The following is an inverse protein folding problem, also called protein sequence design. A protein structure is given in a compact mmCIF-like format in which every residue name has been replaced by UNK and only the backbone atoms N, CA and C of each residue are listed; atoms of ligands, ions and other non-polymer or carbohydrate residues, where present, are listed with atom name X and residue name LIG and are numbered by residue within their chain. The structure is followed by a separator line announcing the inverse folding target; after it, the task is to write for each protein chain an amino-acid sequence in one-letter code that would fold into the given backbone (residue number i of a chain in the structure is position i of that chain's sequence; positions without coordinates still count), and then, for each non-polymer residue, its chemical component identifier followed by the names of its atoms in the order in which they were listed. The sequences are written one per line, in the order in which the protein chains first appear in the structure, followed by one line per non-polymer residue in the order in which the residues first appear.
data_IF_655863674699
#
_entry.id   IF_655863674699
#
_cell.length_a   1.000
_cell.length_b   1.000
_cell.length_c   1.000
_cell.angle_alpha   90.00
_cell.angle_beta   90.00
_cell.angle_gamma   90.00
#
_symmetry.space_group_name_H-M   'P 1'
#
loop_
_entity.id
_entity.type
_entity.pdbx_description
1 polymer ?
#
# COMPACT_ATOMS: atom_id res chain seq x y z
N UNK A 1 -15.22 -35.96 60.87
CA UNK A 1 -15.51 -36.73 58.98
C UNK A 1 -14.29 -35.67 57.95
N UNK A 2 -13.43 -36.78 57.49
CA UNK A 2 -12.40 -36.32 57.01
C UNK A 2 -12.69 -35.63 55.65
N UNK A 3 -12.33 -34.28 55.53
CA UNK A 3 -12.92 -33.62 53.91
C UNK A 3 -11.71 -34.31 53.69
N UNK A 4 -12.10 -34.24 52.37
CA UNK A 4 -11.24 -35.08 50.88
C UNK A 4 -10.86 -33.72 50.41
N UNK A 5 -9.44 -33.94 50.65
CA UNK A 5 -8.61 -32.83 49.96
C UNK A 5 -8.85 -32.15 48.75
N UNK A 6 -9.50 -33.18 47.53
CA UNK A 6 -10.39 -32.01 46.72
C UNK A 6 -11.07 -30.65 46.83
N UNK A 7 -11.89 -30.95 47.85
CA UNK A 7 -12.90 -30.18 48.58
C UNK A 7 -12.20 -28.70 49.07
N UNK A 8 -11.47 -28.97 49.80
CA UNK A 8 -10.28 -27.86 50.03
C UNK A 8 -9.89 -27.34 49.14
N UNK A 9 -9.04 -28.26 47.89
CA UNK A 9 -8.63 -26.79 46.88
C UNK A 9 -9.96 -26.49 46.30
N UNK A 10 -11.00 -26.61 45.98
CA UNK A 10 -11.95 -26.14 45.20
C UNK A 10 -12.19 -24.47 46.40
N UNK A 11 -12.08 -25.06 48.14
CA UNK A 11 -12.39 -23.47 48.33
C UNK A 11 -11.06 -22.68 48.64
N UNK A 12 -10.24 -22.93 48.58
CA UNK A 12 -8.67 -22.01 48.38
C UNK A 12 -8.34 -21.68 47.22
N UNK A 13 -8.57 -22.26 46.19
CA UNK A 13 -8.40 -22.10 44.35
C UNK A 13 -9.72 -21.88 43.93
N UNK A 14 -11.19 -21.49 44.71
CA UNK A 14 -12.75 -21.32 44.23
C UNK A 14 -12.57 -20.02 43.89
N UNK A 15 -11.13 -18.60 43.66
CA UNK A 15 -11.03 -17.68 42.99
C UNK A 15 -9.75 -17.23 42.72
N UNK A 16 -9.38 -18.07 41.55
CA UNK A 16 -8.57 -17.54 40.36
C UNK A 16 -9.44 -16.57 39.80
N UNK A 17 -8.98 -15.60 39.35
CA UNK A 17 -9.23 -14.35 38.74
C UNK A 17 -9.84 -14.73 37.28
N UNK A 18 -10.95 -14.52 36.79
CA UNK A 18 -11.41 -14.73 35.78
C UNK A 18 -10.88 -13.58 34.49
N UNK A 19 -9.57 -13.04 34.76
CA UNK A 19 -8.68 -11.78 34.15
C UNK A 19 -7.29 -12.67 33.85
N UNK A 20 -7.32 -13.34 33.84
CA UNK A 20 -5.78 -13.92 33.36
C UNK A 20 -5.36 -14.53 32.15
N UNK A 21 -5.32 -13.61 30.84
CA UNK A 21 -5.50 -14.25 29.61
C UNK A 21 -3.69 -14.44 29.61
N UNK A 22 -3.51 -15.77 29.46
CA UNK A 22 -2.11 -16.04 29.85
C UNK A 22 -1.36 -16.90 28.80
N UNK A 23 -2.67 -16.66 27.43
CA UNK A 23 -1.77 -17.70 26.16
C UNK A 23 -2.97 -16.40 24.99
N UNK A 24 -2.70 -16.38 23.60
CA UNK A 24 -2.64 -15.48 22.60
C UNK A 24 -4.33 -15.71 22.56
N UNK A 25 -4.83 -16.76 22.63
CA UNK A 25 -6.45 -17.14 22.78
C UNK A 25 -7.07 -16.61 23.36
N UNK A 26 -6.93 -16.84 24.82
CA UNK A 26 -7.50 -15.99 26.12
C UNK A 26 -7.36 -14.65 25.83
N UNK A 27 -6.20 -14.27 25.37
CA UNK A 27 -5.91 -12.76 25.47
C UNK A 27 -6.86 -12.04 24.32
N UNK A 28 -7.00 -13.15 22.78
CA UNK A 28 -8.14 -12.44 22.25
C UNK A 28 -9.72 -12.72 22.61
N UNK A 29 -10.05 -13.71 23.45
CA UNK A 29 -11.45 -13.62 23.90
C UNK A 29 -11.61 -12.47 24.83
N UNK A 30 -10.57 -12.26 25.68
CA UNK A 30 -10.84 -10.80 26.51
C UNK A 30 -10.80 -9.70 26.00
N UNK A 31 -9.84 -9.90 25.23
CA UNK A 31 -10.26 -8.45 24.53
C UNK A 31 -11.52 -8.16 23.45
N UNK A 32 -12.06 -9.46 23.15
CA UNK A 32 -13.80 -9.40 22.56
C UNK A 32 -14.73 -9.49 23.52
N UNK A 33 -14.38 -9.82 24.84
CA UNK A 33 -15.23 -9.29 25.92
C UNK A 33 -15.08 -8.33 26.87
N UNK A 34 -13.54 -7.08 26.32
CA UNK A 34 -13.61 -6.31 26.64
C UNK A 34 -13.36 -6.11 28.17
N UNK A 35 -12.15 -6.95 28.49
CA UNK A 35 -11.76 -6.97 29.53
C UNK A 35 -11.13 -5.85 30.28
N UNK A 36 -11.18 -5.57 31.73
CA UNK A 36 -10.74 -4.19 31.88
C UNK A 36 -8.97 -4.17 31.84
N UNK A 37 -8.22 -5.68 31.43
CA UNK A 37 -7.00 -5.41 31.87
C UNK A 37 -6.56 -6.65 30.88
N UNK A 38 -5.42 -6.88 30.00
CA UNK A 38 -4.87 -7.66 29.00
C UNK A 38 -3.62 -7.70 29.75
N UNK A 39 -3.11 -9.21 29.60
CA UNK A 39 -1.44 -9.17 29.56
C UNK A 39 -0.70 -9.38 28.05
N UNK A 40 0.16 -8.65 27.76
CA UNK A 40 0.55 -9.16 26.61
C UNK A 40 2.35 -9.16 27.14
N UNK A 41 2.71 -10.41 26.51
CA UNK A 41 3.89 -10.37 26.33
C UNK A 41 4.94 -9.57 24.86
N UNK A 42 5.52 -9.06 25.13
CA UNK A 42 6.16 -7.93 24.66
C UNK A 42 7.60 -8.00 23.98
N UNK A 43 8.38 -8.73 23.05
CA UNK A 43 8.94 -8.87 21.93
C UNK A 43 10.10 -9.79 22.64
N UNK A 44 8.76 -11.29 23.66
CA UNK A 44 9.44 -12.29 24.09
C UNK A 44 10.44 -12.11 25.36
N UNK A 45 10.12 -10.98 26.12
CA UNK A 45 10.29 -10.98 27.42
C UNK A 45 9.07 -11.31 28.30
N UNK A 46 8.76 -10.34 29.46
CA UNK A 46 8.01 -9.87 30.84
C UNK A 46 6.44 -9.54 30.19
N UNK A 47 5.76 -9.96 30.38
CA UNK A 47 3.99 -9.64 30.34
C UNK A 47 3.88 -8.17 31.24
N UNK A 48 3.54 -7.48 29.96
CA UNK A 48 3.14 -6.35 30.48
C UNK A 48 1.58 -6.05 30.19
N UNK A 49 0.94 -5.66 31.29
CA UNK A 49 -0.33 -4.95 31.77
C UNK A 49 -1.16 -4.41 31.14
N UNK A 50 -1.85 -4.04 30.41
CA UNK A 50 -2.61 -3.16 29.51
C UNK A 50 -4.15 -3.11 30.12
N UNK A 51 -4.69 -1.47 30.62
CA UNK A 51 -5.42 -1.29 30.52
C UNK A 51 -6.57 -0.44 29.65
N UNK A 52 -7.82 -1.02 29.80
CA UNK A 52 -8.40 -0.59 28.71
C UNK A 52 -8.98 0.66 28.78
N UNK A 53 -9.20 1.41 28.00
CA UNK A 53 -9.49 3.06 27.67
C UNK A 53 -10.70 3.18 27.09
N UNK A 54 -11.50 3.78 27.37
CA UNK A 54 -12.52 4.78 26.63
C UNK A 54 -12.52 5.84 26.25
N UNK A 55 -12.03 6.28 25.06
CA UNK A 55 -11.76 7.84 24.22
C UNK A 55 -12.81 7.99 24.05
N UNK A 56 -13.64 8.95 24.04
CA UNK A 56 -14.79 10.03 23.19
C UNK A 56 -14.42 10.26 22.18
N UNK A 57 -15.58 9.87 21.23
CA UNK A 57 -15.54 10.25 19.74
C UNK A 57 -15.07 11.76 19.85
N UNK A 58 -15.11 12.85 20.03
CA UNK A 58 -14.84 14.49 20.18
C UNK A 58 -13.09 14.34 20.75
N UNK A 59 -12.53 13.57 21.39
CA UNK A 59 -11.50 13.24 22.07
C UNK A 59 -10.14 12.70 21.53
N UNK A 60 -10.75 11.39 20.57
CA UNK A 60 -9.21 10.87 19.71
C UNK A 60 -8.90 11.01 19.01
N UNK A 61 -8.79 12.02 17.92
CA UNK A 61 -7.42 12.93 17.20
C UNK A 61 -6.83 13.74 17.83
N UNK A 62 -6.98 14.10 19.19
CA UNK A 62 -6.33 15.05 20.18
C UNK A 62 -5.41 14.35 21.06
N UNK A 63 -6.24 13.19 21.73
CA UNK A 63 -5.72 12.38 22.87
C UNK A 63 -4.94 11.00 22.32
N UNK A 64 -4.95 10.79 20.96
CA UNK A 64 -4.54 9.83 20.40
C UNK A 64 -3.33 10.41 19.28
N UNK A 65 -2.09 9.94 19.65
CA UNK A 65 -1.15 10.07 17.64
C UNK A 65 -0.53 8.76 17.48
N UNK A 66 -0.96 8.33 16.36
CA UNK A 66 -0.15 6.89 15.74
C UNK A 66 1.30 7.13 16.18
N UNK A 67 1.68 5.80 16.40
CA UNK A 67 3.32 5.74 16.57
C UNK A 67 4.18 5.86 15.51
N UNK A 68 5.04 7.04 15.33
CA UNK A 68 5.80 7.79 14.13
C UNK A 68 6.56 7.16 13.49
N UNK A 69 6.89 5.57 13.94
CA UNK A 69 7.39 4.48 12.83
C UNK A 69 6.41 3.15 12.62
N UNK A 70 5.07 3.48 12.90
CA UNK A 70 4.08 2.97 12.04
C UNK A 70 3.92 2.68 10.21
N UNK A 71 4.27 2.02 9.99
CA UNK A 71 4.65 1.86 8.25
C UNK A 71 3.88 2.32 7.59
N UNK A 72 2.61 2.23 8.21
CA UNK A 72 0.96 2.42 7.29
C UNK A 72 1.25 4.23 7.39
N UNK A 73 0.58 4.63 6.03
CA UNK A 73 0.61 5.97 5.62
C UNK A 73 -0.82 6.48 5.85
N UNK A 74 -0.61 7.33 7.43
CA UNK A 74 -2.10 7.48 7.86
C UNK A 74 -2.56 8.72 6.80
N UNK A 75 -2.53 9.23 5.75
CA UNK A 75 -2.69 10.12 3.99
C UNK A 75 -3.79 9.02 3.90
N UNK A 76 -3.53 7.92 3.64
CA UNK A 76 -4.20 7.17 2.86
C UNK A 76 -5.04 6.63 3.73
N UNK A 77 -5.71 7.06 4.63
CA UNK A 77 -6.84 6.37 5.56
C UNK A 77 -8.21 7.19 5.15
N UNK A 78 -9.07 7.01 4.13
CA UNK A 78 -10.22 7.59 3.91
C UNK A 78 -11.31 6.53 4.27
N UNK A 79 -12.28 6.76 4.01
CA UNK A 79 -13.77 6.26 3.60
C UNK A 79 -13.93 5.04 2.78
N UNK A 80 -13.06 5.18 1.64
CA UNK A 80 -12.99 3.60 0.86
C UNK A 80 -11.65 2.99 1.24
N UNK A 81 -10.45 3.75 1.31
CA UNK A 81 -9.47 2.70 2.15
C UNK A 81 -9.42 1.96 3.78
N UNK A 82 -10.71 2.61 4.38
CA UNK A 82 -11.28 1.70 5.43
C UNK A 82 -12.34 0.97 5.18
N UNK A 83 -13.10 0.83 3.76
CA UNK A 83 -14.48 0.76 3.55
C UNK A 83 -14.86 -0.63 4.22
N UNK A 84 -13.90 -1.65 4.32
CA UNK A 84 -13.71 -3.37 4.75
C UNK A 84 -14.02 -2.93 6.61
N UNK A 85 -13.32 -2.20 7.03
CA UNK A 85 -14.30 -2.10 8.61
C UNK A 85 -15.02 -0.80 9.18
N UNK A 86 -15.18 0.38 8.34
CA UNK A 86 -15.96 1.60 8.59
C UNK A 86 -17.41 1.19 8.67
N UNK A 87 -17.62 0.73 7.36
CA UNK A 87 -19.21 -0.14 7.65
C UNK A 87 -19.64 -0.83 8.96
N UNK A 88 -18.87 -1.68 9.24
CA UNK A 88 -19.41 -2.53 10.54
C UNK A 88 -18.87 -1.55 11.98
N UNK A 89 -17.93 -0.65 11.92
CA UNK A 89 -18.08 0.29 12.66
C UNK A 89 -18.60 1.47 13.53
N UNK A 90 -19.12 1.87 12.12
CA UNK A 90 -20.66 2.78 12.10
C UNK A 90 -21.29 1.96 13.09
N UNK A 91 -22.26 0.62 12.35
CA UNK A 91 -23.26 0.49 13.04
C UNK A 91 -23.66 -0.41 14.08
N UNK A 92 -22.08 -1.12 14.72
CA UNK A 92 -21.59 -1.78 16.06
C UNK A 92 -20.67 -1.07 16.73
N UNK A 93 -20.07 0.08 16.40
CA UNK A 93 -19.18 0.45 17.32
C UNK A 93 -18.21 -0.65 16.90
N UNK A 94 -16.71 -0.11 17.85
CA UNK A 94 -15.28 -0.93 17.78
C UNK A 94 -15.61 -2.31 18.46
N UNK A 95 -15.61 -3.43 17.80
CA UNK A 95 -15.55 -4.67 18.42
C UNK A 95 -14.24 -5.03 18.95
N UNK A 96 -12.72 -4.63 18.38
CA UNK A 96 -11.72 -5.12 19.33
C UNK A 96 -11.31 -3.92 19.59
N UNK A 97 -10.38 -3.67 20.63
CA UNK A 97 -9.39 -2.38 20.90
C UNK A 97 -8.36 -2.73 20.51
N UNK A 98 -7.82 -1.30 20.40
CA UNK A 98 -6.52 -1.06 20.18
C UNK A 98 -5.10 -1.32 21.00
N UNK A 99 -4.30 -1.11 20.45
CA UNK A 99 -3.46 -1.58 21.19
C UNK A 99 -2.57 -0.16 21.69
N UNK A 100 -2.10 0.50 22.79
CA UNK A 100 -1.13 1.84 22.54
C UNK A 100 -0.09 1.58 23.76
N UNK A 101 0.61 2.52 24.31
CA UNK A 101 1.41 3.09 25.32
C UNK A 101 1.04 4.43 25.46
N UNK A 102 1.15 4.90 27.29
CA UNK A 102 0.93 6.30 27.30
C UNK A 102 2.38 7.06 26.82
N UNK A 103 1.98 8.18 26.57
CA UNK A 103 3.50 9.45 26.52
C UNK A 103 3.10 10.69 27.76
N UNK A 104 4.22 10.52 27.68
CA UNK A 104 4.88 12.09 28.88
C UNK A 104 3.76 12.70 29.44
N UNK A 105 3.25 13.23 27.89
CA UNK A 105 2.31 14.27 27.83
C UNK A 105 1.29 13.70 28.34
N UNK A 106 0.81 12.74 28.65
CA UNK A 106 -0.68 12.45 28.84
C UNK A 106 -1.32 11.82 27.82
N UNK A 107 -0.82 12.39 26.44
CA UNK A 107 -1.17 11.37 25.61
C UNK A 107 -1.59 9.94 25.04
N UNK A 108 -2.05 9.47 23.93
CA UNK A 108 -1.88 7.55 23.91
C UNK A 108 -1.65 7.63 22.66
N UNK A 109 -0.34 7.44 22.33
CA UNK A 109 0.72 6.57 21.12
C UNK A 109 0.06 4.99 20.66
N UNK A 110 -1.04 5.16 19.68
CA UNK A 110 -1.53 4.18 18.91
C UNK A 110 -0.42 3.29 18.35
N UNK A 111 0.05 1.97 19.09
CA UNK A 111 0.69 1.20 18.46
C UNK A 111 0.10 -0.14 17.18
N UNK A 112 -0.84 -0.76 17.72
CA UNK A 112 -1.52 -1.19 16.95
C UNK A 112 -3.22 -0.98 16.88
N UNK A 113 -3.40 -0.11 15.51
CA UNK A 113 -5.52 -0.15 15.19
C UNK A 113 -5.14 1.30 14.64
N UNK A 114 -3.80 1.52 14.09
CA UNK A 114 -4.21 3.00 13.57
C UNK A 114 -5.54 2.96 12.09
N UNK A 115 -5.14 2.10 11.62
CA UNK A 115 -7.05 1.80 10.43
C UNK A 115 -7.97 2.03 12.05
N UNK A 116 -8.32 1.06 12.68
CA UNK A 116 -9.37 1.11 13.58
C UNK A 116 -9.86 3.13 14.03
N UNK A 117 -8.42 3.50 14.76
CA UNK A 117 -8.25 4.87 14.74
C UNK A 117 -9.10 5.81 14.54
N UNK A 118 -8.32 5.93 13.10
CA UNK A 118 -9.27 6.83 11.41
C UNK A 118 -10.64 6.47 11.88
N UNK A 119 -10.98 5.32 11.48
CA UNK A 119 -12.38 4.78 11.51
C UNK A 119 -12.96 5.31 12.09
N UNK A 120 -12.99 5.23 13.73
CA UNK A 120 -13.60 5.91 14.87
C UNK A 120 -14.00 7.69 14.58
N UNK A 121 -12.16 8.01 13.93
CA UNK A 121 -13.02 9.40 13.52
C UNK A 121 -13.61 9.64 12.78
N UNK A 122 -13.70 9.13 11.35
CA UNK A 122 -14.59 8.91 10.29
C UNK A 122 -16.07 9.22 10.72
N UNK A 123 -16.31 7.61 11.81
CA UNK A 123 -17.38 7.50 11.80
C UNK A 123 -18.05 8.37 13.50
N UNK A 124 -17.47 9.36 13.83
CA UNK A 124 -17.64 10.01 15.14
C UNK A 124 -18.08 8.99 16.22
N UNK A 125 -17.58 8.06 16.51
CA UNK A 125 -17.44 6.79 17.37
C UNK A 125 -16.15 7.03 18.60
N UNK A 126 -16.65 6.56 19.75
CA UNK A 126 -15.73 6.22 20.80
C UNK A 126 -14.62 5.41 20.39
N UNK A 127 -13.32 5.75 21.03
CA UNK A 127 -12.00 4.09 20.76
C UNK A 127 -12.09 3.67 21.60
N UNK A 128 -12.14 2.74 22.04
CA UNK A 128 -11.18 1.56 22.80
C UNK A 128 -9.70 1.36 22.31
N UNK A 129 -9.12 1.49 23.86
CA UNK A 129 -7.80 0.94 23.54
C UNK A 129 -6.92 0.82 24.35
N UNK A 130 -6.40 -0.77 24.55
CA UNK A 130 -5.79 -1.13 25.71
C UNK A 130 -4.42 -0.39 25.71
N UNK A 131 -4.15 0.23 26.88
CA UNK A 131 -2.42 1.15 27.02
C UNK A 131 -2.03 1.03 28.41
N UNK A 132 -0.21 0.44 28.04
CA UNK A 132 0.40 0.63 29.03
C UNK A 132 1.32 1.81 28.95
N UNK A 133 2.38 1.65 30.41
CA UNK A 133 3.23 2.57 30.91
C UNK A 133 4.58 2.00 30.53
N UNK A 134 5.62 2.56 30.22
CA UNK A 134 7.11 2.15 30.62
C UNK A 134 7.54 1.30 28.83
N UNK A 135 6.78 1.07 27.70
CA UNK A 135 6.78 0.70 26.91
C UNK A 135 7.65 1.87 25.60
N UNK A 136 9.01 0.74 25.60
CA UNK A 136 10.06 1.43 24.70
C UNK A 136 9.82 1.05 23.46
N UNK A 137 11.02 2.49 22.91
CA UNK A 137 10.42 2.47 21.47
C UNK A 137 10.66 1.29 20.74
N UNK A 138 11.53 0.06 20.84
CA UNK A 138 11.71 -1.17 19.93
C UNK A 138 10.61 -1.86 20.37
N UNK A 139 10.31 -1.84 21.28
CA UNK A 139 8.54 -3.19 22.17
C UNK A 139 7.87 -1.98 21.64
N UNK A 140 7.45 -1.12 21.04
CA UNK A 140 6.72 -0.18 20.22
C UNK A 140 6.60 -0.91 18.81
N UNK A 141 7.69 -0.80 18.30
CA UNK A 141 8.03 -1.20 17.11
C UNK A 141 7.50 -2.44 17.22
N UNK A 142 8.07 -3.55 17.37
CA UNK A 142 7.39 -4.71 17.45
C UNK A 142 5.88 -4.48 17.45
N UNK A 143 5.30 -4.49 18.21
CA UNK A 143 4.32 -4.33 18.16
C UNK A 143 3.28 -3.82 17.02
N UNK A 144 3.88 -2.59 16.54
CA UNK A 144 3.40 -2.10 15.64
C UNK A 144 3.38 -3.31 14.12
N UNK A 145 4.80 -3.55 14.03
CA UNK A 145 5.24 -4.54 12.79
C UNK A 145 4.34 -5.71 12.82
N UNK A 146 4.06 -6.69 14.15
CA UNK A 146 3.11 -7.09 14.33
C UNK A 146 1.59 -7.28 14.10
N UNK A 147 1.52 -6.30 14.13
CA UNK A 147 -0.30 -5.70 13.42
C UNK A 147 -0.06 -5.69 12.25
N UNK A 148 0.72 -4.61 11.62
CA UNK A 148 0.63 -4.64 10.72
C UNK A 148 0.91 -5.98 9.40
N UNK A 149 1.13 -7.22 10.23
CA UNK A 149 0.81 -8.27 8.99
C UNK A 149 -0.60 -8.95 8.90
N UNK A 150 -1.27 -8.29 9.74
CA UNK A 150 -2.89 -8.86 9.34
C UNK A 150 -3.69 -8.19 8.50
N UNK A 151 -3.16 -7.21 8.29
CA UNK A 151 -3.47 -6.33 7.01
C UNK A 151 -2.62 -5.69 6.43
N UNK A 152 -2.22 -6.69 4.58
CA UNK A 152 -1.13 -5.62 4.01
C UNK A 152 -0.74 -4.22 3.78
N UNK A 153 0.23 -3.84 3.79
CA UNK A 153 0.68 -2.60 3.22
C UNK A 153 0.26 -2.47 2.12
N UNK A 154 -0.12 -1.23 1.20
CA UNK A 154 -0.09 -0.50 -0.04
C UNK A 154 1.39 -1.01 -0.30
N UNK A 155 1.50 -0.78 -1.94
CA UNK A 155 3.13 -1.10 -2.55
C UNK A 155 4.11 0.42 -2.37
N UNK A 156 3.09 1.17 -2.39
CA UNK A 156 3.77 2.73 -1.78
C UNK A 156 4.54 2.56 -0.42
N UNK A 157 3.71 1.76 0.67
CA UNK A 157 4.53 1.36 2.02
C UNK A 157 5.24 0.49 2.15
N UNK A 158 5.11 -0.96 1.51
CA UNK A 158 6.22 -1.63 0.95
C UNK A 158 7.47 -0.92 0.60
N UNK A 159 7.35 -0.42 -0.31
CA UNK A 159 8.30 0.98 -1.06
C UNK A 159 9.13 1.46 -0.45
N UNK A 160 8.45 2.18 0.88
CA UNK A 160 9.77 2.68 1.57
C UNK A 160 9.94 1.78 2.14
N UNK A 161 10.02 1.07 3.21
CA UNK A 161 10.44 -0.11 3.76
C UNK A 161 11.23 -0.71 2.70
N UNK A 162 11.17 -0.87 1.79
CA UNK A 162 12.13 -1.95 0.99
C UNK A 162 13.26 -0.56 0.68
N UNK A 163 13.28 0.50 0.56
CA UNK A 163 14.13 1.86 -0.07
C UNK A 163 14.83 2.09 1.25
N UNK A 164 14.15 1.97 2.90
CA UNK A 164 15.35 1.65 3.80
C UNK A 164 16.08 1.21 3.75
N UNK A 165 15.75 -0.38 3.23
CA UNK A 165 16.72 -1.58 3.21
C UNK A 165 17.70 -1.39 2.51
N UNK A 166 17.36 -0.83 1.18
CA UNK A 166 19.15 -0.47 0.59
C UNK A 166 19.34 0.73 1.06
N UNK A 167 18.87 2.20 1.67
CA UNK A 167 19.77 3.15 1.64
C UNK A 167 20.56 2.48 3.36
N UNK A 168 19.98 1.93 3.92
CA UNK A 168 20.52 1.36 4.96
C UNK A 168 21.95 0.70 4.80
N UNK A 169 21.94 0.09 3.64
CA UNK A 169 23.13 -0.74 3.21
C UNK A 169 23.08 -2.46 3.99
N UNK A 170 21.61 -2.57 4.16
CA UNK A 170 21.56 -3.92 4.79
C UNK A 170 21.22 -5.29 3.25
N UNK A 171 21.02 -4.80 2.61
CA UNK A 171 21.67 -5.19 0.71
C UNK A 171 21.68 -4.40 0.14
N UNK A 172 22.38 -4.90 -0.95
CA UNK A 172 23.31 -4.33 -1.87
C UNK A 172 22.92 -3.69 -3.08
N UNK A 173 21.44 -4.97 -3.47
CA UNK A 173 20.98 -4.28 -4.40
C UNK A 173 19.16 -4.86 -4.60
N UNK A 174 18.12 -4.78 -5.78
CA UNK A 174 17.12 -4.86 -5.64
C UNK A 174 17.30 -6.88 -5.69
N UNK A 175 17.87 -7.34 -6.33
CA UNK A 175 18.20 -8.61 -6.39
C UNK A 175 18.22 -9.33 -5.05
N UNK A 176 18.56 -8.81 -4.05
CA UNK A 176 19.60 -8.73 -3.09
C UNK A 176 17.78 -8.99 -2.28
N UNK A 177 17.63 -8.00 -2.18
CA UNK A 177 16.06 -7.69 -1.46
C UNK A 177 14.79 -8.60 -1.79
N UNK A 178 14.92 -8.81 -2.82
CA UNK A 178 14.42 -10.03 -3.07
C UNK A 178 14.55 -11.41 -2.40
N UNK A 179 15.44 -11.82 -2.65
CA UNK A 179 15.85 -12.90 -1.94
C UNK A 179 15.51 -12.64 -0.09
N UNK A 180 16.38 -11.35 0.55
CA UNK A 180 15.92 -11.07 1.40
C UNK A 180 14.68 -10.95 1.97
N UNK A 181 13.88 -10.09 1.38
CA UNK A 181 12.31 -10.48 2.28
C UNK A 181 11.72 -11.35 1.30
N UNK A 182 12.06 -12.86 0.88
CA UNK A 182 11.55 -13.76 0.39
C UNK A 182 10.11 -13.35 -1.01
N UNK A 183 10.59 -12.75 -1.58
CA UNK A 183 9.47 -11.88 -2.98
C UNK A 183 10.24 -11.82 -3.95
N UNK A 184 9.48 -11.92 -4.75
CA UNK A 184 9.56 -11.34 -6.21
C UNK A 184 10.16 -10.22 -7.13
N UNK A 185 11.19 -10.53 -7.69
CA UNK A 185 11.97 -9.25 -8.13
C UNK A 185 10.91 -8.11 -8.41
N UNK A 186 10.02 -8.70 -9.38
CA UNK A 186 8.79 -7.99 -9.57
C UNK A 186 8.17 -7.16 -8.87
N UNK A 187 7.80 -7.54 -7.80
CA UNK A 187 7.29 -6.89 -6.41
C UNK A 187 7.86 -5.79 -6.09
N UNK A 188 9.21 -6.57 -5.81
CA UNK A 188 10.65 -5.02 -5.34
C UNK A 188 10.09 -3.40 -6.84
N UNK A 189 10.81 -4.09 -7.47
CA UNK A 189 10.79 -3.26 -8.90
C UNK A 189 9.55 -2.47 -8.93
N UNK A 190 7.98 -2.69 -8.68
CA UNK A 190 6.81 -2.09 -8.31
C UNK A 190 6.75 -1.43 -7.08
N UNK A 191 7.34 -1.55 -5.71
CA UNK A 191 7.39 -1.13 -5.04
C UNK A 191 7.76 -0.07 -4.68
N UNK A 192 9.18 -0.42 -4.94
CA UNK A 192 9.82 0.98 -5.42
C UNK A 192 9.67 2.12 -6.35
N UNK A 193 8.99 1.97 -7.33
CA UNK A 193 8.86 2.55 -8.26
C UNK A 193 7.21 3.41 -7.54
N UNK A 194 6.58 2.15 -6.71
CA UNK A 194 5.54 3.19 -6.21
C UNK A 194 5.61 4.14 -5.05
N UNK A 195 6.74 3.65 -4.16
CA UNK A 195 7.60 4.59 -3.52
C UNK A 195 8.36 6.06 -4.07
N UNK A 196 8.69 5.73 -5.12
CA UNK A 196 9.27 6.84 -5.85
C UNK A 196 8.57 7.88 -6.80
N UNK A 197 6.79 7.94 -6.90
CA UNK A 197 6.20 8.44 -7.16
C UNK A 197 5.06 9.43 -5.95
N UNK A 198 5.33 10.76 -6.13
CA UNK A 198 4.52 11.90 -5.33
C UNK A 198 3.17 11.19 -4.59
N UNK A 199 3.25 12.07 -3.56
CA UNK A 199 2.24 11.60 -2.52
C UNK A 199 1.00 12.29 -3.20
N UNK A 200 0.95 13.24 -3.76
CA UNK A 200 -0.40 14.12 -4.59
C UNK A 200 -0.98 12.92 -6.14
N UNK A 201 0.22 12.72 -6.62
CA UNK A 201 -0.51 11.44 -7.06
C UNK A 201 -1.43 10.31 -6.77
N UNK A 202 -0.74 9.61 -6.11
CA UNK A 202 -0.96 9.05 -5.15
C UNK A 202 -2.63 9.04 -4.41
N UNK A 203 -2.84 10.06 -3.85
CA UNK A 203 -3.55 10.37 -3.16
C UNK A 203 -4.89 10.77 -4.37
N UNK A 204 -4.83 10.96 -5.40
CA UNK A 204 -5.19 10.80 -6.53
C UNK A 204 -6.40 10.20 -6.70
N UNK A 205 -6.06 9.10 -5.93
CA UNK A 205 -7.16 7.84 -5.82
C UNK A 205 -7.95 7.87 -4.62
N UNK A 206 -8.88 6.71 -4.96
CA UNK A 206 -9.49 6.78 -3.51
C UNK A 206 -9.20 5.49 -2.96
N UNK A 207 -8.48 4.77 -3.11
CA UNK A 207 -7.61 3.60 -2.06
C UNK A 207 -6.33 3.62 -2.90
N UNK A 208 -5.02 3.87 -2.33
CA UNK A 208 -3.94 4.01 -2.61
C UNK A 208 -3.40 2.24 -2.29
N UNK A 209 -4.11 1.42 -1.31
CA UNK A 209 -3.65 0.30 -1.33
C UNK A 209 -4.57 -1.15 -2.34
N UNK A 210 -4.98 -0.46 -3.55
CA UNK A 210 -5.57 -1.36 -4.31
C UNK A 210 -4.96 -0.92 -5.29
N UNK A 211 -3.97 -0.21 -5.51
CA UNK A 211 -3.09 0.16 -6.71
C UNK A 211 -2.35 -1.10 -6.95
N UNK A 212 -2.47 -1.76 -7.99
CA UNK A 212 -1.82 -3.14 -8.20
C UNK A 212 -0.60 -2.37 -8.89
N UNK A 213 0.43 -3.55 -9.52
CA UNK A 213 1.89 -3.01 -10.17
C UNK A 213 1.58 -2.74 -11.34
N UNK A 214 0.89 -3.05 -12.04
CA UNK A 214 0.34 -2.32 -13.95
C UNK A 214 -0.37 -1.11 -13.53
N UNK A 215 -1.04 -0.69 -12.33
CA UNK A 215 -1.18 1.11 -12.76
C UNK A 215 -0.37 1.92 -11.97
N UNK A 216 0.62 1.45 -11.29
CA UNK A 216 1.88 1.63 -10.36
C UNK A 216 2.82 1.85 -11.63
N UNK A 217 2.98 0.77 -12.38
CA UNK A 217 4.05 1.28 -13.96
C UNK A 217 3.68 1.84 -14.50
N UNK A 218 2.39 2.17 -15.27
CA UNK A 218 1.55 2.98 -15.79
C UNK A 218 1.86 4.60 -15.37
N UNK A 219 1.25 4.98 -14.24
CA UNK A 219 2.02 6.05 -13.47
C UNK A 219 3.31 6.58 -13.22
N UNK A 220 4.06 6.09 -12.89
CA UNK A 220 5.54 5.51 -12.90
C UNK A 220 5.97 6.64 -14.41
N UNK A 221 5.30 4.98 -15.80
CA UNK A 221 5.83 6.07 -16.67
C UNK A 221 5.71 7.10 -17.19
N UNK A 222 3.95 7.57 -16.93
CA UNK A 222 3.15 8.96 -17.50
C UNK A 222 4.38 9.72 -16.58
N UNK A 223 4.32 9.79 -15.27
CA UNK A 223 5.08 11.39 -14.35
C UNK A 223 6.65 11.40 -14.83
N UNK A 224 6.99 10.40 -14.64
CA UNK A 224 8.68 10.11 -14.86
C UNK A 224 9.11 10.60 -16.43
N UNK A 225 7.98 10.41 -17.21
CA UNK A 225 7.79 10.67 -18.80
C UNK A 225 8.26 11.90 -18.80
N UNK A 226 7.87 12.65 -18.15
CA UNK A 226 7.39 14.28 -18.19
C UNK A 226 8.93 14.98 -17.66
N UNK A 227 8.87 16.08 -18.44
CA UNK A 227 10.47 16.64 -18.04
C UNK A 227 10.13 17.45 -16.44
N UNK A 228 11.32 18.05 -15.90
CA UNK A 228 10.88 18.78 -14.22
C UNK A 228 10.19 19.25 -13.92
N UNK A 229 9.80 20.64 -14.96
CA UNK A 229 8.81 21.81 -15.11
C UNK A 229 7.35 21.13 -15.16
N UNK A 230 7.35 20.28 -16.34
CA UNK A 230 5.98 19.35 -16.35
C UNK A 230 5.77 18.42 -15.21
N UNK A 231 6.03 17.79 -14.83
CA UNK A 231 6.08 17.34 -13.28
C UNK A 231 5.63 18.00 -12.43
N UNK A 232 6.31 19.09 -12.29
CA UNK A 232 5.80 20.50 -10.58
C UNK A 232 4.30 20.92 -11.26
N UNK A 233 4.32 21.07 -13.01
CA UNK A 233 2.38 21.62 -13.14
C UNK A 233 1.85 20.49 -12.82
N UNK A 234 2.08 18.97 -13.27
CA UNK A 234 1.21 17.91 -12.49
C UNK A 234 0.52 17.60 -11.06
N UNK A 235 2.10 18.43 -10.17
CA UNK A 235 1.64 18.18 -9.03
C UNK A 235 1.10 19.35 -8.51
N UNK A 236 1.24 20.42 -9.19
CA UNK A 236 0.08 21.91 -8.96
C UNK A 236 -1.32 21.46 -8.96
N UNK A 237 -1.81 20.82 -10.21
CA UNK A 237 -2.86 20.55 -10.46
C UNK A 237 -3.11 19.86 -9.81
N UNK A 238 -2.87 18.56 -9.49
CA UNK A 238 -3.55 17.97 -8.58
C UNK A 238 -3.73 18.16 -7.12
N UNK A 239 -3.14 19.53 -6.80
CA UNK A 239 -3.42 20.00 -5.17
C UNK A 239 -4.02 21.23 -5.33
N UNK A 240 -4.09 21.94 -6.34
CA UNK A 240 -4.63 23.04 -6.64
C UNK A 240 -6.20 23.33 -6.51
N UNK A 241 -6.83 22.32 -6.77
CA UNK A 241 -8.49 21.28 -6.39
C UNK A 241 -8.29 20.42 -5.37
N UNK A 242 -8.62 21.62 -4.00
CA UNK A 242 -8.87 21.40 -2.71
C UNK A 242 -9.47 20.15 -2.65
N UNK A 243 -9.68 19.10 -3.32
CA UNK A 243 -10.44 17.93 -3.38
C UNK A 243 -9.64 16.75 -4.16
N UNK A 244 -9.97 16.06 -3.54
CA UNK A 244 -8.60 14.60 -4.72
C UNK A 244 -9.42 14.07 -6.15
N UNK A 245 -8.77 14.02 -7.07
CA UNK A 245 -9.14 13.61 -8.16
C UNK A 245 -10.47 12.61 -8.25
N UNK A 246 -10.45 12.04 -7.31
CA UNK A 246 -11.23 10.69 -7.25
C UNK A 246 -12.76 11.14 -6.82
N UNK A 247 -12.72 12.26 -6.51
CA UNK A 247 -13.86 12.67 -5.91
C UNK A 247 -14.97 13.40 -6.58
N UNK A 248 -14.03 14.02 -7.78
CA UNK A 248 -14.86 14.92 -9.54
C UNK A 248 -15.17 13.15 -10.07
N UNK A 249 -14.34 12.01 -10.20
CA UNK A 249 -15.33 11.08 -10.58
C UNK A 249 -16.58 10.64 -10.63
N UNK A 250 -17.65 10.83 -11.73
CA UNK A 250 -18.85 9.99 -11.56
C UNK A 250 -20.03 8.27 -11.69
N UNK A 251 -19.00 7.62 -11.26
CA UNK A 251 -18.67 6.42 -11.09
C UNK A 251 -18.84 5.53 -9.66
N UNK A 252 -19.58 4.36 -9.92
CA UNK A 252 -19.94 3.93 -8.82
C UNK A 252 -18.66 2.67 -8.47
N UNK A 253 -18.24 2.28 -7.43
CA UNK A 253 -17.18 1.16 -7.13
C UNK A 253 -15.78 1.61 -7.64
N UNK A 254 -14.66 1.00 -6.54
CA UNK A 254 -13.33 1.59 -6.28
C UNK A 254 -12.93 1.10 -7.42
N UNK A 255 -12.98 0.08 -8.55
CA UNK A 255 -12.21 -0.45 -9.23
C UNK A 255 -12.29 0.94 -10.59
N UNK A 256 -13.60 0.97 -10.60
CA UNK A 256 -14.14 1.99 -11.97
C UNK A 256 -13.83 2.83 -11.61
N UNK A 257 -13.63 3.99 -10.85
CA UNK A 257 -13.12 4.97 -10.19
C UNK A 257 -11.47 5.21 -10.33
N UNK A 258 -11.10 4.25 -9.68
CA UNK A 258 -9.40 3.84 -10.00
C UNK A 258 -8.79 4.19 -11.48
N UNK A 259 -9.71 3.41 -12.61
CA UNK A 259 -9.46 3.32 -13.81
C UNK A 259 -9.61 4.58 -14.43
N UNK A 260 -10.71 5.18 -13.87
CA UNK A 260 -11.32 7.00 -14.52
C UNK A 260 -10.26 7.88 -13.97
N UNK A 261 -9.72 7.52 -12.62
CA UNK A 261 -8.50 8.43 -12.14
C UNK A 261 -7.08 8.16 -13.40
N UNK A 262 -6.61 7.04 -13.52
CA UNK A 262 -5.68 6.04 -14.13
C UNK A 262 -6.03 6.96 -15.99
N UNK A 263 -7.16 7.05 -16.27
CA UNK A 263 -7.31 7.73 -17.52
C UNK A 263 -7.00 9.14 -17.17
N UNK A 264 -7.47 10.03 -16.45
CA UNK A 264 -7.09 11.16 -16.51
C UNK A 264 -5.91 11.97 -16.22
N UNK A 265 -4.69 10.79 -15.16
CA UNK A 265 -3.95 11.00 -15.12
C UNK A 265 -3.07 11.22 -16.17
N UNK A 266 -3.05 10.24 -17.47
CA UNK A 266 -3.12 9.42 -18.76
C UNK A 266 -3.00 10.88 -20.05
N UNK A 267 -4.24 11.45 -19.72
CA UNK A 267 -4.66 12.69 -20.38
C UNK A 267 -4.11 13.76 -19.46
N UNK A 268 -3.71 14.46 -18.74
CA UNK A 268 -2.88 15.33 -18.07
C UNK A 268 -1.35 15.34 -18.60
N UNK A 269 -0.98 14.13 -18.63
CA UNK A 269 0.35 13.37 -18.78
C UNK A 269 0.89 14.36 -20.42
N UNK A 270 -0.17 13.45 -21.25
CA UNK A 270 -0.35 13.33 -22.30
C UNK A 270 -0.44 15.20 -23.08
N UNK A 271 -1.06 15.59 -22.42
CA UNK A 271 -1.33 17.44 -22.45
C UNK A 271 -0.51 18.06 -22.05
N UNK A 272 0.46 17.86 -20.83
CA UNK A 272 1.77 18.28 -20.49
C UNK A 272 3.18 18.03 -21.46
N UNK A 273 2.81 17.15 -22.33
CA UNK A 273 3.74 16.40 -22.94
C UNK A 273 2.89 15.97 -24.36
N UNK A 274 2.51 16.99 -24.99
CA UNK A 274 2.13 16.56 -26.41
C UNK A 274 3.11 15.54 -27.15
N UNK A 275 2.89 14.35 -27.39
CA UNK A 275 3.35 13.34 -28.24
C UNK A 275 4.01 13.72 -29.47
N UNK A 276 5.05 14.09 -29.54
CA UNK A 276 5.49 14.67 -31.31
C UNK A 276 5.35 13.38 -32.10
N UNK A 277 3.98 13.60 -32.83
CA UNK A 277 3.29 12.55 -33.67
C UNK A 277 4.92 12.22 -34.55
N UNK A 278 5.72 11.71 -34.60
CA UNK A 278 6.54 10.81 -35.27
C UNK A 278 5.70 10.03 -36.01
N UNK A 279 5.60 10.50 -37.53
CA UNK A 279 5.24 9.92 -38.40
C UNK A 279 5.78 8.58 -38.42
N UNK A 280 5.01 6.97 -37.63
CA UNK A 280 5.71 5.84 -38.02
C UNK A 280 5.91 5.85 -39.36
N UNK A 281 7.05 5.45 -40.27
CA UNK A 281 6.93 5.50 -41.48
C UNK A 281 5.77 4.40 -41.93
N UNK A 282 4.77 4.77 -42.93
CA UNK A 282 4.10 3.53 -43.29
C UNK A 282 4.50 2.93 -44.38
N UNK A 283 3.95 1.38 -44.40
CA UNK A 283 4.48 0.87 -44.97
C UNK A 283 3.20 1.17 -46.71
N UNK A 284 4.47 1.14 -47.25
CA UNK A 284 3.99 1.65 -48.93
C UNK A 284 3.77 0.34 -49.90
N UNK A 285 2.44 0.07 -50.56
CA UNK A 285 2.71 -0.68 -51.54
C UNK A 285 3.17 -0.64 -52.85
N UNK A 286 4.28 -1.32 -53.11
CA UNK A 286 5.49 -1.10 -54.42
C UNK A 286 4.58 -2.16 -55.03
N UNK A 287 4.16 -3.04 -54.95
CA UNK A 287 3.75 -3.72 -56.02
C UNK A 287 1.96 -4.74 -55.45
N UNK A 288 1.10 -4.22 -55.61
CA UNK A 288 -0.42 -4.62 -55.39
C UNK A 288 -0.07 -6.26 -54.86
N UNK A 289 -0.38 -6.36 -53.57
CA UNK A 289 0.00 -7.72 -53.13
C UNK A 289 1.36 -8.84 -52.88
N UNK A 290 2.18 -7.99 -53.28
CA UNK A 290 3.31 -8.93 -54.04
C UNK A 290 4.40 -7.99 -53.00
N UNK A 291 4.84 -6.98 -53.19
CA UNK A 291 5.62 -5.86 -52.31
C UNK A 291 5.29 -4.77 -52.00
N UNK A 292 5.84 -4.88 -50.78
CA UNK A 292 5.29 -3.41 -49.85
C UNK A 292 6.98 -3.00 -49.24
N UNK A 293 6.91 -1.89 -48.80
CA UNK A 293 8.80 -1.19 -48.31
C UNK A 293 7.73 -0.21 -47.08
N UNK A 294 9.46 -0.40 -46.07
CA UNK A 294 9.05 0.81 -45.16
C UNK A 294 10.38 1.49 -45.27
N UNK A 295 10.09 2.87 -45.96
CA UNK A 295 11.57 3.59 -45.26
C UNK A 295 11.56 4.64 -44.10
N UNK A 296 12.92 4.47 -43.38
CA UNK A 296 13.15 5.57 -42.01
C UNK A 296 14.12 5.95 -42.18
N UNK A 297 14.17 7.58 -42.58
CA UNK A 297 15.64 7.68 -43.05
C UNK A 297 16.56 6.62 -44.02
N UNK A 298 17.92 6.58 -43.74
CA UNK A 298 18.38 5.78 -44.47
C UNK A 298 18.36 3.83 -44.28
N UNK A 299 17.09 4.10 -43.69
CA UNK A 299 16.54 2.07 -43.40
C UNK A 299 15.96 1.68 -44.69
N UNK A 300 16.12 1.13 -45.46
CA UNK A 300 14.97 0.23 -46.39
C UNK A 300 14.69 -0.76 -45.67
N UNK A 301 13.19 -1.10 -45.59
CA UNK A 301 13.00 -2.65 -44.88
C UNK A 301 11.83 -3.03 -46.53
N UNK A 302 12.35 -3.79 -47.08
CA UNK A 302 11.52 -4.93 -48.49
C UNK A 302 10.81 -5.51 -47.77
N UNK A 303 9.31 -6.25 -48.26
CA UNK A 303 8.90 -7.25 -48.03
C UNK A 303 8.01 -7.56 -49.08
N UNK A 304 8.77 -8.50 -49.54
CA UNK A 304 8.39 -9.28 -51.31
C UNK A 304 7.54 -10.67 -50.32
N UNK A 305 6.53 -11.14 -51.02
CA UNK A 305 5.51 -12.31 -50.71
C UNK A 305 5.47 -12.70 -51.98
N UNK A 306 4.91 -14.11 -52.13
CA UNK A 306 4.37 -14.97 -53.45
C UNK A 306 5.48 -14.95 -54.60
N UNK A 307 6.67 -15.20 -54.24
CA UNK A 307 7.79 -15.20 -55.47
C UNK A 307 8.60 -16.87 -55.74
N UNK A 308 8.81 -17.31 -56.82
CA UNK A 308 9.50 -18.61 -56.83
C UNK A 308 11.26 -18.32 -56.80
N UNK A 309 11.49 -19.78 -56.65
CA UNK A 309 12.75 -19.53 -56.07
C UNK A 309 13.36 -19.00 -56.99
N UNK A 310 13.60 -19.15 -58.45
CA UNK A 310 14.19 -18.23 -59.34
C UNK A 310 14.39 -16.70 -59.37
N UNK A 311 13.06 -16.34 -59.02
CA UNK A 311 12.88 -14.70 -58.38
C UNK A 311 13.77 -14.40 -57.62
N UNK A 312 13.91 -15.15 -56.20
CA UNK A 312 14.53 -14.82 -55.29
C UNK A 312 15.85 -14.80 -55.09
N UNK A 313 16.06 -15.70 -55.98
CA UNK A 313 18.11 -15.80 -56.66
C UNK A 313 18.29 -14.24 -57.23
N UNK A 314 17.28 -14.27 -58.25
CA UNK A 314 17.70 -13.18 -58.89
C UNK A 314 18.07 -11.10 -58.33
N UNK A 315 17.12 -11.42 -57.31
CA UNK A 315 16.83 -9.90 -56.40
C UNK A 315 17.88 -10.26 -55.27
N UNK A 316 17.96 -11.42 -54.84
CA UNK A 316 19.57 -11.42 -53.82
C UNK A 316 21.04 -11.07 -54.76
N UNK A 317 20.80 -11.89 -55.80
CA UNK A 317 22.23 -12.25 -56.72
C UNK A 317 22.58 -10.19 -57.14
N UNK A 318 21.53 -9.24 -57.16
CA UNK A 318 21.22 -8.08 -58.03
C UNK A 318 21.51 -7.36 -56.64
N UNK A 319 20.76 -7.52 -55.74
CA UNK A 319 20.77 -6.96 -53.98
C UNK A 319 22.43 -6.99 -53.71
N UNK A 320 22.95 -8.06 -53.97
CA UNK A 320 24.31 -8.31 -53.66
C UNK A 320 25.66 -7.93 -54.53
N UNK A 321 25.24 -7.39 -55.50
CA UNK A 321 25.99 -6.86 -56.62
C UNK A 321 26.19 -4.78 -56.43
N UNK A 322 24.62 -4.28 -55.99
CA UNK A 322 24.63 -3.18 -56.32
C UNK A 322 25.08 -2.77 -54.83
N UNK A 323 24.92 -3.69 -53.87
CA UNK A 323 25.52 -2.43 -52.42
C UNK A 323 27.02 -3.09 -51.64
N UNK A 324 27.32 -3.91 -52.94
CA UNK A 324 29.05 -4.00 -53.22
C UNK A 324 29.80 -2.56 -52.97
#
# INVERSE_FOLDING_TARGET
MAIKTTDLNARLFGKADKRRATNVTEAQTAARDKAAVIELAVAGEETVAFELIKINADDVSTKTTVFAENAREQAFLNEHALADILSTLKDRGQQYPAVGRWLDDGRIEVLDGSRRRMSCILAHKDFLIYVAKGINTEHAKFLSDVANAHKPLSLFERGKEMQHLLDSGKVADQKELARYLQCSEALVSGALKAASLPMELLMAYPSVGELGRPTIVKLHRVFFGLEAEQQKKMIEELSAENTALWKTIKAQGISRITREVTVKLEEMGDALQPKVVVEKPSSQELIKGKVSYTRDGDKLQLRLKKMSDRQVSDILDYLNDYLK
#
